data_IF_903576570165
#
_entry.id   IF_903576570165
#
_cell.length_a   1.000
_cell.length_b   1.000
_cell.length_c   1.000
_cell.angle_alpha   90.00
_cell.angle_beta   90.00
_cell.angle_gamma   90.00
#
_symmetry.space_group_name_H-M   'P 1'
#
loop_
_entity.id
_entity.type
_entity.pdbx_description
1 polymer ?
#
# COMPACT_ATOMS: atom_id res chain seq x y z
N UNK A 1 -12.69 -16.00 2.96
CA UNK A 1 -12.41 -16.30 1.61
C UNK A 1 -10.98 -17.28 1.85
N UNK A 2 -11.00 -18.52 1.97
CA UNK A 2 -9.17 -18.87 2.44
C UNK A 2 -8.66 -18.35 0.76
N UNK A 3 -7.35 -18.10 1.19
CA UNK A 3 -6.77 -17.72 0.23
C UNK A 3 -6.24 -19.13 -0.90
N UNK A 4 -6.93 -19.40 -1.81
CA UNK A 4 -6.54 -20.30 -2.42
C UNK A 4 -5.40 -20.18 -3.17
N UNK A 5 -4.05 -21.05 -3.70
CA UNK A 5 -2.62 -20.59 -3.64
C UNK A 5 -3.30 -19.71 -5.44
N UNK A 6 -2.37 -18.57 -5.26
CA UNK A 6 -2.40 -17.95 -5.95
C UNK A 6 -1.75 -18.11 -6.76
N UNK A 7 -2.13 -18.20 -8.56
CA UNK A 7 -0.89 -18.44 -9.47
C UNK A 7 -0.06 -16.68 -9.73
N UNK A 8 1.68 -16.79 -9.17
CA UNK A 8 2.46 -16.37 -9.12
C UNK A 8 3.36 -15.93 -10.64
N UNK A 9 3.02 -14.93 -10.94
CA UNK A 9 3.66 -14.41 -12.03
C UNK A 9 5.24 -13.66 -11.38
N UNK A 10 6.31 -13.94 -12.68
CA UNK A 10 7.22 -13.48 -11.94
C UNK A 10 8.07 -12.20 -13.37
N UNK A 11 8.35 -10.88 -13.10
CA UNK A 11 8.55 -10.09 -14.39
C UNK A 11 9.94 -9.75 -14.57
N UNK A 12 10.74 -9.32 -15.41
CA UNK A 12 11.60 -9.14 -16.23
C UNK A 12 12.36 -8.28 -15.10
N UNK A 13 11.57 -7.01 -14.12
CA UNK A 13 12.24 -6.64 -13.13
C UNK A 13 12.45 -6.76 -11.56
N UNK A 14 11.53 -8.63 -11.82
CA UNK A 14 12.03 -9.31 -10.47
C UNK A 14 11.05 -8.90 -9.22
N UNK A 15 10.16 -8.26 -9.96
CA UNK A 15 8.71 -8.69 -8.93
C UNK A 15 8.39 -10.34 -9.29
N UNK A 16 7.56 -10.14 -8.02
CA UNK A 16 6.42 -11.52 -8.40
C UNK A 16 5.52 -10.70 -7.95
N UNK A 17 4.06 -11.53 -8.61
CA UNK A 17 2.76 -10.62 -9.11
C UNK A 17 2.00 -11.75 -9.10
N UNK A 18 0.49 -11.30 -8.81
CA UNK A 18 -0.77 -12.24 -9.08
C UNK A 18 -1.27 -11.40 -9.98
N UNK A 19 -2.04 -11.54 -11.44
CA UNK A 19 -3.41 -11.51 -11.96
C UNK A 19 -4.66 -11.94 -12.12
N UNK A 20 -5.43 -10.96 -11.82
CA UNK A 20 -6.67 -11.45 -11.84
C UNK A 20 -7.73 -10.33 -12.61
N UNK A 21 -9.06 -11.06 -13.28
CA UNK A 21 -10.40 -10.04 -14.01
C UNK A 21 -9.71 -9.81 -15.22
N UNK A 22 -10.54 -8.95 -15.50
CA UNK A 22 -9.84 -8.09 -17.11
C UNK A 22 -10.66 -7.11 -16.77
N UNK A 23 -9.84 -5.94 -17.85
CA UNK A 23 -10.61 -4.25 -18.02
C UNK A 23 -8.95 -3.67 -17.49
N UNK A 24 -9.50 -2.25 -17.47
CA UNK A 24 -8.32 -1.41 -16.78
C UNK A 24 -7.66 -2.03 -15.27
N UNK A 25 -6.13 -1.65 -15.72
CA UNK A 25 -5.53 -1.93 -15.03
C UNK A 25 -5.05 -0.81 -13.37
N UNK A 26 -5.44 -1.50 -12.45
CA UNK A 26 -5.13 -1.33 -10.99
C UNK A 26 -4.24 -2.59 -10.03
N UNK A 27 -3.26 -1.95 -10.05
CA UNK A 27 -2.13 -2.29 -9.16
C UNK A 27 -2.14 -2.32 -7.74
N UNK A 28 -1.94 -3.06 -6.91
CA UNK A 28 -2.15 -2.64 -5.68
C UNK A 28 -0.62 -3.45 -4.90
N UNK A 29 -0.51 -2.65 -3.92
CA UNK A 29 0.70 -2.68 -2.93
C UNK A 29 0.90 -2.50 -1.73
N UNK A 30 1.17 -3.68 -1.01
CA UNK A 30 1.51 -4.27 0.15
C UNK A 30 2.43 -2.81 1.15
N UNK A 31 1.87 -3.49 2.63
CA UNK A 31 2.73 -2.94 3.71
C UNK A 31 3.49 -3.33 3.88
N UNK A 32 4.44 -2.67 4.67
CA UNK A 32 6.15 -3.27 5.24
C UNK A 32 5.63 -4.74 6.05
N UNK A 33 6.66 -5.86 5.55
CA UNK A 33 6.76 -7.06 6.61
C UNK A 33 5.25 -7.68 5.73
N UNK A 34 4.55 -7.48 5.04
CA UNK A 34 3.03 -8.60 4.36
C UNK A 34 3.70 -8.77 3.32
N UNK A 35 2.72 -9.25 2.53
CA UNK A 35 2.92 -10.05 0.96
C UNK A 35 1.56 -9.66 0.09
N UNK A 36 1.39 -9.58 -1.40
CA UNK A 36 0.34 -9.33 -2.22
C UNK A 36 -1.08 -9.86 -1.77
N UNK A 37 -1.03 -11.45 -0.40
CA UNK A 37 -2.21 -12.00 -0.18
C UNK A 37 -2.72 -11.10 0.97
N UNK A 38 -2.49 -10.22 1.58
CA UNK A 38 -3.06 -8.91 2.48
C UNK A 38 -4.06 -8.48 1.51
N UNK A 39 -3.83 -8.47 0.19
CA UNK A 39 -5.52 -8.16 -0.54
C UNK A 39 -6.35 -9.41 -0.82
N UNK A 40 -5.93 -9.91 -0.25
CA UNK A 40 -7.39 -11.08 -0.52
C UNK A 40 -8.72 -10.90 -0.51
N UNK A 41 -9.19 -10.14 0.10
CA UNK A 41 -10.41 -9.51 0.37
C UNK A 41 -10.76 -8.77 -0.43
N UNK A 42 -9.76 -8.12 -1.04
CA UNK A 42 -10.20 -7.10 -2.31
C UNK A 42 -10.33 -7.81 -3.74
N UNK A 43 -9.51 -8.35 -3.93
CA UNK A 43 -9.79 -9.64 -5.27
C UNK A 43 -10.84 -9.69 -6.58
N UNK A 44 -11.61 -10.73 -5.29
CA UNK A 44 -13.14 -10.75 -5.90
C UNK A 44 -13.93 -9.81 -6.35
N UNK A 45 -13.88 -8.87 -5.68
CA UNK A 45 -14.82 -7.53 -5.88
C UNK A 45 -13.97 -6.54 -7.21
N UNK A 46 -12.77 -6.91 -6.63
CA UNK A 46 -12.10 -5.25 -7.81
C UNK A 46 -11.84 -6.16 -9.41
N UNK A 47 -11.47 -7.83 -9.47
CA UNK A 47 -11.09 -8.02 -10.29
C UNK A 47 -12.73 -8.52 -11.60
N UNK A 48 -14.23 -8.05 -10.91
CA UNK A 48 -15.03 -8.12 -11.50
C UNK A 48 -15.60 -7.14 -12.46
N UNK A 49 -14.47 -5.78 -12.59
CA UNK A 49 -14.50 -4.84 -13.26
C UNK A 49 -12.92 -4.51 -13.78
N UNK A 50 -11.70 -4.67 -13.10
CA UNK A 50 -10.40 -4.18 -13.83
C UNK A 50 -9.52 -5.49 -13.92
N UNK A 51 -8.08 -5.48 -14.37
CA UNK A 51 -7.20 -6.70 -13.98
C UNK A 51 -6.92 -5.92 -12.83
N UNK A 52 -6.70 -6.92 -12.03
CA UNK A 52 -6.51 -6.76 -10.75
C UNK A 52 -4.46 -7.08 -11.10
N UNK A 53 -3.49 -6.17 -10.65
CA UNK A 53 -2.35 -7.23 -10.13
C UNK A 53 -2.05 -6.52 -8.47
N UNK A 54 -1.81 -7.52 -8.03
CA UNK A 54 -1.27 -7.24 -6.79
C UNK A 54 0.50 -8.08 -6.54
N UNK A 55 0.92 -6.97 -6.55
CA UNK A 55 2.68 -7.19 -6.27
C UNK A 55 3.31 -7.55 -5.01
N UNK A 56 4.53 -8.01 -4.50
CA UNK A 56 5.24 -8.23 -3.59
C UNK A 56 6.23 -7.31 -3.82
N UNK A 57 6.01 -5.84 -2.65
CA UNK A 57 7.30 -5.36 -2.66
C UNK A 57 8.19 -5.77 -2.60
N UNK A 58 9.85 -5.05 -3.15
CA UNK A 58 10.93 -5.47 -3.51
C UNK A 58 11.26 -6.08 -1.92
N UNK A 59 12.16 -7.38 -2.21
CA UNK A 59 12.43 -7.96 -1.07
C UNK A 59 11.67 -8.62 -0.16
N UNK A 60 10.39 -8.61 -0.53
CA UNK A 60 8.66 -9.42 0.26
C UNK A 60 8.31 -10.46 -0.73
N UNK A 61 7.93 -11.65 0.03
CA UNK A 61 7.15 -12.60 -1.11
C UNK A 61 7.70 -13.61 -1.26
N UNK A 62 8.12 -13.17 -2.47
CA UNK A 62 8.84 -14.00 -3.90
C UNK A 62 9.53 -12.96 -4.47
N UNK A 63 9.22 -11.41 -4.51
CA UNK A 63 10.30 -10.63 -5.23
C UNK A 63 11.21 -10.55 -4.64
N UNK A 64 12.23 -10.18 -5.72
CA UNK A 64 13.81 -10.23 -5.54
C UNK A 64 14.20 -9.08 -4.82
N UNK A 65 14.80 -9.13 -3.83
CA UNK A 65 16.05 -8.03 -2.53
C UNK A 65 16.38 -7.18 -4.06
N UNK A 66 16.41 -5.93 -3.33
CA UNK A 66 17.09 -4.67 -3.95
C UNK A 66 18.47 -4.74 -3.37
N UNK A 67 19.82 -4.46 -3.81
CA UNK A 67 21.46 -4.15 -3.72
C UNK A 67 20.83 -3.22 -2.75
N UNK A 68 20.74 -2.07 -3.27
CA UNK A 68 20.94 -0.83 -2.61
C UNK A 68 19.35 -0.20 -2.77
N UNK A 69 18.67 0.21 -1.13
CA UNK A 69 17.79 0.82 -1.12
C UNK A 69 17.68 1.60 0.15
N UNK A 70 17.77 3.14 -0.15
CA UNK A 70 18.01 3.95 1.05
C UNK A 70 16.88 4.50 1.00
N UNK A 71 16.16 4.74 0.06
CA UNK A 71 14.43 5.56 -0.03
C UNK A 71 13.31 5.23 -0.58
N UNK A 72 11.97 5.87 -0.43
CA UNK A 72 11.15 5.24 -1.08
C UNK A 72 11.28 5.21 -3.05
N UNK A 73 11.32 5.90 -3.41
CA UNK A 73 11.76 5.92 -5.04
C UNK A 73 12.59 5.05 -5.53
N UNK A 74 13.53 4.00 -5.04
CA UNK A 74 13.88 2.86 -5.11
C UNK A 74 12.89 1.80 -5.76
N UNK A 75 12.12 1.79 -4.52
CA UNK A 75 10.54 0.81 -4.08
C UNK A 75 9.85 1.47 -5.74
N UNK A 76 9.61 2.72 -5.61
CA UNK A 76 8.47 2.78 -6.95
C UNK A 76 9.51 2.86 -8.09
N UNK A 77 10.96 3.26 -8.31
CA UNK A 77 11.28 3.04 -9.87
C UNK A 77 11.03 1.17 -10.20
N UNK A 78 11.05 0.58 -9.26
CA UNK A 78 10.98 -1.01 -9.80
C UNK A 78 9.83 -1.25 -10.18
N UNK A 79 8.93 -0.88 -9.76
CA UNK A 79 7.04 -1.35 -10.11
C UNK A 79 6.88 -0.07 -11.05
N UNK A 80 7.40 0.79 -11.53
CA UNK A 80 7.13 2.26 -12.50
C UNK A 80 8.16 1.47 -13.48
N UNK A 81 9.27 0.41 -13.61
CA UNK A 81 9.81 0.22 -15.14
C UNK A 81 8.87 -1.30 -15.48
N UNK A 82 8.69 -2.25 -14.55
CA UNK A 82 7.44 -2.76 -15.07
C UNK A 82 6.35 -2.44 -15.40
N UNK A 83 5.66 -1.33 -14.97
CA UNK A 83 4.49 -0.73 -15.28
C UNK A 83 4.67 -0.47 -16.83
N UNK A 84 5.75 0.46 -17.14
CA UNK A 84 6.37 0.48 -18.55
C UNK A 84 6.20 -0.70 -19.32
N UNK A 85 7.03 -1.44 -18.92
CA UNK A 85 7.43 -2.31 -20.06
C UNK A 85 6.37 -3.77 -19.83
N UNK A 86 6.01 -4.10 -19.02
CA UNK A 86 5.10 -5.17 -19.33
C UNK A 86 3.47 -4.92 -19.11
N UNK A 87 3.10 -3.73 -18.23
CA UNK A 87 1.48 -3.43 -18.64
C UNK A 87 1.38 -2.88 -20.00
N UNK A 88 2.36 -1.41 -20.01
CA UNK A 88 2.59 -0.74 -21.49
C UNK A 88 0.83 -0.12 -21.16
N UNK A 89 0.75 0.67 -20.42
CA UNK A 89 -1.15 1.10 -19.95
C UNK A 89 -0.62 2.07 -18.86
N UNK A 90 -1.31 3.00 -18.66
CA UNK A 90 -1.52 3.96 -17.11
C UNK A 90 -2.66 3.64 -16.09
N UNK A 91 -2.38 3.07 -15.28
CA UNK A 91 -3.01 2.29 -13.86
C UNK A 91 -3.52 2.95 -12.78
N UNK A 92 -4.29 2.69 -12.19
CA UNK A 92 -4.92 3.33 -11.03
C UNK A 92 -3.86 2.47 -9.94
N UNK A 93 -3.21 3.20 -8.87
CA UNK A 93 -2.41 2.71 -8.03
C UNK A 93 -3.23 2.49 -6.95
N UNK A 94 -3.09 1.28 -6.20
CA UNK A 94 -3.39 1.44 -4.73
C UNK A 94 -2.78 1.05 -4.05
N UNK A 95 -2.19 1.45 -2.69
CA UNK A 95 -1.29 1.48 -1.72
C UNK A 95 -1.83 0.93 -0.66
N UNK A 96 -1.20 0.38 0.54
CA UNK A 96 -1.69 0.48 2.65
C UNK A 96 0.02 0.34 2.57
N UNK A 97 -0.43 1.03 3.79
CA UNK A 97 0.82 1.81 4.31
C UNK A 97 1.70 2.06 3.99
N UNK A 98 3.12 1.45 4.08
CA UNK A 98 4.49 1.71 3.34
C UNK A 98 3.96 1.50 1.42
N UNK A 99 3.09 0.52 0.90
CA UNK A 99 2.90 0.81 -0.27
C UNK A 99 2.02 1.78 -0.77
N UNK A 100 0.76 2.75 0.46
CA UNK A 100 0.51 4.07 -0.17
C UNK A 100 1.32 5.28 -0.21
N UNK A 101 3.15 5.17 0.72
CA UNK A 101 3.48 6.08 0.27
C UNK A 101 4.50 5.85 -1.34
N UNK A 102 4.55 4.58 -1.33
CA UNK A 102 4.90 3.91 -3.06
C UNK A 102 4.19 4.94 -3.89
N UNK A 103 2.70 4.42 -3.59
CA UNK A 103 1.42 4.55 -4.84
C UNK A 103 1.86 6.29 -5.04
N UNK A 104 1.58 6.95 -3.74
CA UNK A 104 1.67 8.46 -3.88
C UNK A 104 3.28 8.86 -4.40
N UNK A 105 4.22 8.36 -4.14
CA UNK A 105 5.46 8.93 -5.05
C UNK A 105 5.45 8.26 -6.23
N UNK A 106 4.90 7.43 -6.74
CA UNK A 106 4.68 6.81 -8.18
C UNK A 106 3.25 7.57 -8.92
N UNK A 107 2.63 8.27 -8.33
CA UNK A 107 1.84 9.29 -8.88
C UNK A 107 2.49 10.63 -8.83
N UNK A 108 3.36 10.94 -8.68
CA UNK A 108 4.28 12.28 -8.42
C UNK A 108 4.88 12.36 -9.20
N UNK A 109 5.59 11.03 -9.65
CA UNK A 109 7.00 11.06 -10.15
C UNK A 109 6.84 10.18 -11.76
N UNK A 110 5.63 9.42 -11.79
CA UNK A 110 5.33 8.91 -13.12
C UNK A 110 4.19 9.27 -13.31
N UNK A 111 3.43 10.41 -13.26
CA UNK A 111 2.02 11.14 -13.52
C UNK A 111 1.50 10.20 -14.95
N UNK A 112 2.53 10.16 -16.06
CA UNK A 112 1.88 10.03 -17.29
C UNK A 112 1.65 7.90 -17.39
N UNK A 113 2.05 7.25 -16.71
CA UNK A 113 1.31 6.22 -15.86
C UNK A 113 0.49 6.02 -15.23
N UNK A 114 0.37 7.00 -14.23
CA UNK A 114 -0.51 6.97 -13.25
C UNK A 114 -2.45 7.60 -14.00
N UNK A 115 -3.58 7.00 -13.73
CA UNK A 115 -4.72 7.55 -14.27
C UNK A 115 -5.26 8.08 -12.32
N UNK A 116 -4.59 7.39 -11.40
CA UNK A 116 -5.35 8.36 -10.28
C UNK A 116 -4.60 7.17 -9.04
N UNK A 117 -4.60 7.56 -7.66
CA UNK A 117 -4.18 6.89 -6.55
C UNK A 117 -4.93 6.98 -5.30
N UNK A 118 -5.18 5.65 -4.85
CA UNK A 118 -5.74 5.36 -3.58
C UNK A 118 -4.57 4.74 -2.81
N UNK A 119 -4.78 5.88 -1.36
CA UNK A 119 -3.72 5.37 -0.72
C UNK A 119 -4.31 4.98 0.80
N UNK A 120 -4.23 4.07 1.46
CA UNK A 120 -4.70 3.79 2.41
C UNK A 120 -3.66 3.39 3.56
N UNK A 121 -4.07 3.89 4.59
CA UNK A 121 -3.17 4.39 6.02
C UNK A 121 -2.32 4.85 5.75
N UNK A 122 -2.14 5.96 4.90
CA UNK A 122 -1.03 6.38 4.65
C UNK A 122 -0.40 7.68 5.76
N UNK A 123 0.89 7.71 6.02
CA UNK A 123 1.74 8.40 6.63
C UNK A 123 1.94 9.57 6.67
N UNK A 124 1.87 10.78 6.67
CA UNK A 124 2.14 12.17 6.37
C UNK A 124 2.34 13.23 7.54
N UNK A 125 3.79 13.53 7.83
CA UNK A 125 4.15 14.20 8.64
C UNK A 125 3.87 13.97 10.01
N UNK A 126 4.51 12.64 10.52
CA UNK A 126 4.51 12.16 11.77
C UNK A 126 5.06 13.31 12.92
N UNK A 127 4.42 13.31 14.15
CA UNK A 127 4.87 14.04 15.64
C UNK A 127 6.34 13.72 15.55
N UNK A 128 6.87 14.82 16.01
CA UNK A 128 8.19 14.65 16.97
C UNK A 128 8.47 13.17 17.96
N UNK A 129 7.58 12.79 18.42
CA UNK A 129 7.40 11.85 19.40
C UNK A 129 7.46 10.54 18.21
N UNK A 130 6.51 10.69 17.66
CA UNK A 130 5.94 9.60 16.83
C UNK A 130 7.18 9.17 16.13
N UNK A 131 8.10 10.20 15.20
CA UNK A 131 9.54 9.85 15.03
C UNK A 131 10.42 9.73 15.84
N UNK A 132 10.44 10.17 17.02
CA UNK A 132 11.17 9.17 17.37
C UNK A 132 11.05 7.92 17.94
N UNK A 133 9.88 7.52 18.17
CA UNK A 133 9.65 6.14 18.30
C UNK A 133 9.72 5.55 17.23
N UNK A 134 9.72 5.87 15.82
CA UNK A 134 10.22 4.81 14.69
C UNK A 134 11.27 4.33 14.21
N UNK A 135 12.35 5.93 14.69
CA UNK A 135 13.64 5.88 14.51
C UNK A 135 14.25 4.59 16.14
N UNK A 136 13.77 4.90 16.57
CA UNK A 136 14.27 3.26 18.15
C UNK A 136 14.35 2.29 17.41
N UNK A 137 12.72 2.05 17.53
CA UNK A 137 12.62 0.56 16.35
C UNK A 137 13.51 0.69 15.20
N UNK A 138 13.77 0.87 14.60
CA UNK A 138 14.90 0.67 13.70
C UNK A 138 16.05 0.00 14.25
N UNK A 139 16.85 1.43 14.84
CA UNK A 139 18.09 0.56 15.95
C UNK A 139 18.12 -0.78 16.75
N UNK A 140 16.47 -0.70 16.82
CA UNK A 140 16.66 -2.26 17.71
C UNK A 140 16.30 -3.82 16.77
N UNK A 141 15.49 -3.33 15.43
CA UNK A 141 15.94 -3.91 14.35
C UNK A 141 17.25 -4.51 13.44
N UNK A 142 17.64 -3.03 13.65
CA UNK A 142 19.08 -3.58 13.07
C UNK A 142 19.77 -4.20 13.84
N UNK A 143 19.94 -4.18 15.26
CA UNK A 143 20.53 -4.86 16.06
C UNK A 143 20.76 -6.18 17.04
N UNK A 144 19.21 -6.67 16.66
CA UNK A 144 18.53 -8.11 16.98
C UNK A 144 18.54 -8.80 15.86
N UNK A 145 19.15 -9.90 16.20
CA UNK A 145 19.53 -11.14 15.39
C UNK A 145 18.34 -12.05 15.11
N UNK A 146 16.61 -11.98 15.59
CA UNK A 146 15.46 -12.05 15.64
C UNK A 146 14.41 -11.03 15.37
N UNK A 147 14.40 -9.88 14.63
CA UNK A 147 13.85 -8.60 14.66
C UNK A 147 12.35 -9.11 14.80
N UNK A 148 12.08 -10.13 14.45
CA UNK A 148 10.48 -10.58 14.04
C UNK A 148 9.29 -11.09 15.37
N UNK A 149 9.73 -9.64 16.32
CA UNK A 149 8.26 -9.98 17.13
C UNK A 149 7.45 -8.94 16.39
N UNK A 150 6.82 -10.30 16.11
CA UNK A 150 5.30 -10.00 14.99
C UNK A 150 4.49 -9.77 15.98
N UNK A 151 4.52 -10.00 17.56
CA UNK A 151 3.39 -9.74 18.11
C UNK A 151 3.00 -8.03 18.65
N UNK A 152 3.98 -7.37 18.68
CA UNK A 152 4.29 -5.95 18.51
C UNK A 152 3.31 -5.25 17.78
N UNK A 153 3.50 -5.42 16.30
CA UNK A 153 2.39 -4.58 15.24
C UNK A 153 1.65 -5.67 15.61
N UNK A 154 0.91 -6.31 15.20
CA UNK A 154 0.00 -7.14 15.11
C UNK A 154 -0.94 -6.76 16.41
N UNK A 155 -0.50 -6.66 16.99
CA UNK A 155 -1.15 -5.59 18.53
C UNK A 155 -2.05 -4.41 18.29
N UNK A 156 -1.35 -3.95 17.74
CA UNK A 156 -1.48 -2.54 16.90
C UNK A 156 -2.33 -2.27 16.00
N UNK A 157 -2.36 -3.20 14.90
CA UNK A 157 -2.90 -3.23 14.04
C UNK A 157 -4.46 -3.65 14.39
N UNK A 158 -4.54 -4.51 15.17
CA UNK A 158 -6.20 -5.05 15.24
C UNK A 158 -6.84 -4.89 16.95
N UNK A 159 -8.23 -4.58 17.00
CA UNK A 159 -8.43 -4.37 18.30
C UNK A 159 -8.26 -5.82 19.31
N UNK A 160 -7.95 -5.19 20.60
CA UNK A 160 -7.28 -6.84 21.31
C UNK A 160 -8.35 -7.12 22.39
N UNK A 161 -8.58 -7.81 22.87
CA UNK A 161 -8.55 -9.26 22.29
C UNK A 161 -8.82 -9.08 21.01
N UNK A 162 -8.36 -9.74 19.88
CA UNK A 162 -8.84 -10.40 18.66
C UNK A 162 -10.07 -10.83 18.40
N UNK A 163 -11.14 -10.92 18.12
CA UNK A 163 -12.10 -11.66 18.21
C UNK A 163 -12.61 -12.10 16.59
N UNK A 164 -13.83 -13.09 16.72
CA UNK A 164 -13.88 -13.60 15.68
C UNK A 164 -13.53 -13.68 14.21
N UNK A 165 -13.79 -12.94 12.97
CA UNK A 165 -12.96 -13.57 11.79
C UNK A 165 -11.66 -12.63 11.47
N UNK A 166 -11.62 -11.73 12.78
CA UNK A 166 -10.15 -10.63 12.63
C UNK A 166 -9.17 -11.46 13.36
N UNK A 167 -9.38 -12.49 14.15
CA UNK A 167 -8.30 -13.24 14.50
C UNK A 167 -8.00 -14.02 13.71
N UNK A 168 -8.36 -14.60 12.39
CA UNK A 168 -7.56 -15.36 11.43
C UNK A 168 -7.11 -14.39 10.62
N UNK A 169 -7.23 -13.09 10.92
CA UNK A 169 -6.43 -11.93 9.97
C UNK A 169 -4.90 -11.71 10.69
N UNK A 170 -5.25 -11.38 11.91
CA UNK A 170 -4.42 -11.39 12.93
C UNK A 170 -3.29 -12.56 12.64
N UNK A 171 -3.79 -13.79 13.02
CA UNK A 171 -2.93 -14.89 12.51
C UNK A 171 -2.57 -15.01 11.37
N UNK A 172 -2.81 -14.90 10.33
CA UNK A 172 -2.35 -14.21 9.20
C UNK A 172 -1.55 -13.61 9.25
N UNK A 173 -1.52 -12.53 9.42
CA UNK A 173 -0.44 -11.15 9.49
C UNK A 173 0.88 -11.46 10.65
N UNK A 174 0.99 -12.49 11.38
CA UNK A 174 1.51 -13.06 12.24
C UNK A 174 2.33 -13.67 11.56
N UNK A 175 1.80 -15.23 10.67
CA UNK A 175 2.28 -15.61 9.66
C UNK A 175 3.31 -15.08 8.78
N UNK A 176 2.70 -13.93 8.10
CA UNK A 176 3.39 -13.53 7.32
C UNK A 176 4.54 -12.27 7.37
N UNK A 177 4.26 -11.76 8.41
CA UNK A 177 5.53 -10.98 9.52
C UNK A 177 6.97 -12.23 9.62
N UNK A 178 5.78 -13.07 10.14
CA UNK A 178 7.30 -14.07 10.51
C UNK A 178 7.82 -15.01 9.63
N UNK A 179 7.54 -14.56 8.18
CA UNK A 179 7.66 -15.86 7.06
C UNK A 179 8.47 -14.36 6.42
N UNK A 180 8.53 -13.25 6.59
CA UNK A 180 9.03 -12.04 5.72
C UNK A 180 10.92 -12.13 5.75
N UNK A 181 11.12 -11.77 4.26
CA UNK A 181 12.62 -12.29 4.20
C UNK A 181 13.19 -10.92 4.93
N UNK A 182 14.19 -11.50 5.89
CA UNK A 182 14.65 -10.57 7.26
C UNK A 182 15.41 -9.35 6.63
N UNK A 183 16.27 -9.69 5.83
CA UNK A 183 16.92 -8.36 4.80
C UNK A 183 15.59 -7.56 3.69
N UNK A 184 14.93 -7.98 3.45
CA UNK A 184 13.59 -7.24 2.74
C UNK A 184 13.56 -6.42 4.21
N UNK A 185 12.81 -6.71 4.60
CA UNK A 185 11.84 -6.37 6.05
C UNK A 185 12.80 -5.15 6.23
N UNK A 186 14.12 -5.15 7.03
CA UNK A 186 15.19 -4.38 7.40
C UNK A 186 15.10 -3.35 6.70
N UNK A 187 15.08 -3.21 5.36
CA UNK A 187 15.24 -2.60 4.26
C UNK A 187 14.29 -1.85 4.20
N UNK A 188 12.98 -2.44 4.08
CA UNK A 188 11.82 -1.67 3.64
C UNK A 188 11.36 -0.52 5.09
N UNK A 189 11.82 -0.97 6.77
CA UNK A 189 11.21 -0.43 7.67
C UNK A 189 11.97 0.33 7.83
N UNK A 190 13.35 0.39 7.25
CA UNK A 190 14.40 1.97 7.63
C UNK A 190 13.70 2.73 6.48
N UNK A 191 13.62 2.22 5.39
CA UNK A 191 12.84 3.10 4.54
C UNK A 191 11.58 3.95 4.79
N UNK A 192 10.63 2.78 5.28
CA UNK A 192 9.39 3.59 5.81
C UNK A 192 9.72 4.25 6.81
N UNK A 193 10.33 4.19 8.42
CA UNK A 193 10.79 5.28 9.04
C UNK A 193 11.44 6.67 9.02
N UNK A 194 12.25 6.65 7.61
CA UNK A 194 12.79 7.56 7.25
C UNK A 194 11.85 8.81 6.36
N UNK A 195 10.88 8.04 5.95
CA UNK A 195 10.23 8.40 5.23
C UNK A 195 8.47 9.56 5.70
N UNK A 196 7.95 10.33 5.69
CA UNK A 196 7.36 10.56 6.63
C UNK A 196 6.27 11.83 5.64
N UNK A 197 6.01 11.07 4.40
CA UNK A 197 4.96 11.36 3.32
C UNK A 197 5.82 12.11 2.42
N UNK A 198 4.67 12.68 1.34
CA UNK A 198 5.13 13.63 -0.06
C UNK A 198 5.52 14.90 0.66
N UNK A 199 6.52 16.09 -0.38
CA UNK A 199 6.19 16.84 -0.08
C UNK A 199 5.32 17.81 -0.24
N UNK A 200 4.63 19.05 0.39
CA UNK A 200 3.33 19.53 0.41
C UNK A 200 3.37 20.06 -0.92
N UNK A 201 4.53 20.81 -1.80
CA UNK A 201 4.67 21.39 -2.91
C UNK A 201 4.46 20.32 -3.79
N UNK A 202 4.72 18.91 -3.97
CA UNK A 202 4.40 17.66 -4.85
C UNK A 202 2.50 17.10 -4.53
N UNK A 203 2.41 17.94 -3.44
CA UNK A 203 0.56 17.37 -3.54
C UNK A 203 0.22 18.17 -3.71
N UNK A 204 0.28 19.58 -3.71
CA UNK A 204 -0.29 20.60 -4.26
C UNK A 204 -0.14 20.74 -6.13
N UNK A 205 0.86 19.94 -6.73
CA UNK A 205 1.47 19.57 -8.16
C UNK A 205 0.59 18.41 -8.59
N UNK A 206 0.35 17.56 -7.59
CA UNK A 206 -0.64 15.86 -8.30
C UNK A 206 -1.37 16.17 -8.80
N UNK A 207 -1.30 16.08 -10.24
CA UNK A 207 -2.23 16.13 -11.71
C UNK A 207 -2.87 14.94 -11.83
N UNK A 208 -3.64 13.90 -10.89
CA UNK A 208 -4.30 13.09 -11.14
C UNK A 208 -4.82 13.23 -9.69
N UNK A 209 -6.44 12.62 -9.76
CA UNK A 209 -7.47 12.30 -8.67
C UNK A 209 -6.22 11.62 -7.42
N UNK A 210 -6.50 11.74 -6.28
CA UNK A 210 -6.35 10.84 -5.39
C UNK A 210 -7.22 10.92 -4.46
N UNK A 211 -7.13 9.41 -3.48
CA UNK A 211 -8.43 9.24 -2.38
C UNK A 211 -7.46 8.86 -1.25
N UNK A 212 -7.90 9.41 -0.07
CA UNK A 212 -7.10 9.53 0.99
C UNK A 212 -7.96 8.68 1.95
N UNK A 213 -7.80 6.77 1.91
CA UNK A 213 -8.43 6.07 2.94
C UNK A 213 -8.01 5.93 4.40
N UNK A 214 -8.64 5.58 5.98
CA UNK A 214 -7.41 6.03 6.87
C UNK A 214 -8.82 5.20 8.25
N UNK A 215 -8.80 4.30 8.86
CA UNK A 215 -9.49 4.04 9.97
C UNK A 215 -9.58 5.01 11.16
N UNK A 216 -10.38 5.24 11.70
CA UNK A 216 -10.79 6.34 12.83
C UNK A 216 -9.36 5.74 14.06
N UNK A 217 -9.15 4.52 14.51
CA UNK A 217 -8.37 3.94 15.70
C UNK A 217 -6.98 3.73 14.67
N UNK A 218 -6.44 4.50 13.55
CA UNK A 218 -5.24 3.40 13.36
C UNK A 218 -4.30 4.47 14.09
N UNK A 219 -2.94 4.22 14.88
CA UNK A 219 -2.22 4.22 15.81
C UNK A 219 -1.34 4.87 14.75
N UNK A 220 -1.20 4.56 13.45
CA UNK A 220 0.10 4.79 13.02
C UNK A 220 -0.22 5.87 11.86
N UNK A 221 -1.66 6.27 10.94
CA UNK A 221 -1.64 7.08 10.35
C UNK A 221 -3.25 7.27 10.54
N UNK A 222 -3.25 8.52 11.27
CA UNK A 222 -3.97 9.16 11.97
C UNK A 222 -5.22 10.06 10.79
N UNK A 223 -6.67 10.11 10.94
CA UNK A 223 -7.57 10.72 9.98
C UNK A 223 -7.06 11.73 9.70
N UNK A 224 -6.69 12.95 10.67
CA UNK A 224 -6.00 14.16 10.03
C UNK A 224 -4.55 13.99 9.24
N UNK A 225 -4.16 13.18 9.19
CA UNK A 225 -2.94 12.83 7.91
C UNK A 225 -3.82 13.01 6.47
N UNK A 226 -4.56 11.98 6.55
CA UNK A 226 -5.41 12.11 5.23
C UNK A 226 -6.56 13.10 5.09
N UNK A 227 -6.99 13.25 5.73
CA UNK A 227 -7.26 14.99 5.52
C UNK A 227 -6.67 15.89 5.21
N UNK A 228 -5.39 16.24 5.72
CA UNK A 228 -4.42 17.01 5.52
C UNK A 228 -4.23 16.91 3.97
N UNK A 229 -3.69 15.39 3.35
CA UNK A 229 -3.19 15.33 2.25
C UNK A 229 -4.35 15.33 1.23
N UNK A 230 -5.93 15.43 1.83
CA UNK A 230 -6.86 15.18 0.99
C UNK A 230 -6.86 16.89 0.46
N UNK A 231 -6.86 17.86 1.39
CA UNK A 231 -7.18 19.36 1.55
C UNK A 231 -6.05 19.70 0.69
N UNK A 232 -4.85 19.39 0.73
CA UNK A 232 -3.35 19.99 -0.23
C UNK A 232 -3.82 19.78 -1.74
N UNK A 233 -4.27 18.43 -2.18
CA UNK A 233 -4.43 18.26 -3.16
C UNK A 233 -5.59 18.58 -4.08
N UNK A 234 -5.43 19.34 -5.33
CA UNK A 234 -5.95 19.61 -6.57
C UNK A 234 -7.54 19.03 -6.75
N UNK A 235 -6.95 17.37 -6.66
CA UNK A 235 -8.39 16.82 -6.66
C UNK A 235 -8.06 15.47 -5.73
N UNK A 236 -8.35 15.81 -4.27
CA UNK A 236 -8.28 15.07 -3.55
C UNK A 236 -9.24 15.02 -2.80
N UNK A 237 -9.61 13.60 -2.18
CA UNK A 237 -10.44 12.83 -1.57
C UNK A 237 -10.34 12.42 -0.45
N UNK A 238 -10.75 12.47 0.86
CA UNK A 238 -10.49 11.71 2.35
C UNK A 238 -11.83 10.64 2.40
N UNK A 239 -11.41 9.78 2.83
CA UNK A 239 -12.85 8.87 3.63
C UNK A 239 -12.00 8.52 4.85
N UNK A 240 -12.95 7.97 6.14
CA UNK A 240 -12.34 7.61 7.15
C UNK A 240 -13.55 6.66 7.35
N UNK A 241 -12.73 5.33 7.69
CA UNK A 241 -13.54 4.12 8.05
C UNK A 241 -13.74 3.79 9.53
N UNK A 242 -15.19 3.80 10.06
CA UNK A 242 -15.36 3.99 11.28
C UNK A 242 -14.88 2.74 11.88
N UNK A 243 -14.59 2.62 13.20
CA UNK A 243 -14.30 1.16 14.05
C UNK A 243 -13.20 0.29 13.25
N UNK A 244 -12.88 0.63 12.72
CA UNK A 244 -11.26 0.30 12.02
C UNK A 244 -9.88 1.12 12.58
N UNK A 245 -9.11 -0.23 12.57
CA UNK A 245 -7.31 -0.09 12.45
C UNK A 245 -6.63 0.12 11.48
N UNK A 246 -5.43 -0.20 12.09
CA UNK A 246 -4.27 -0.51 10.18
C UNK A 246 -4.64 -1.32 9.43
N UNK A 247 -5.46 -2.09 9.67
CA UNK A 247 -5.53 -3.39 9.04
C UNK A 247 -7.15 -3.53 8.46
N UNK A 248 -7.50 -1.99 8.19
CA UNK A 248 -8.87 -2.10 7.62
C UNK A 248 -8.96 -2.88 5.88
N UNK A 249 -7.85 -2.29 5.61
CA UNK A 249 -8.60 -3.31 3.89
C UNK A 249 -8.89 -5.29 4.08
N UNK A 250 -8.44 -6.07 5.21
CA UNK A 250 -8.49 -7.56 5.63
C UNK A 250 -9.98 -6.96 6.48
N UNK A 251 -10.35 -6.11 7.70
CA UNK A 251 -10.98 -6.29 8.33
C UNK A 251 -12.45 -5.14 8.13
N UNK A 252 -12.77 -4.71 7.13
CA UNK A 252 -13.39 -4.23 6.30
C UNK A 252 -14.00 -3.19 5.40
N UNK A 253 -13.41 -4.89 4.29
CA UNK A 253 -13.25 -5.34 3.07
C UNK A 253 -14.57 -4.98 2.16
N UNK A 254 -15.73 -4.72 3.12
CA UNK A 254 -17.02 -4.58 2.83
C UNK A 254 -17.37 -3.44 2.38
N UNK A 255 -16.20 -2.38 3.33
CA UNK A 255 -16.80 -1.06 3.36
C UNK A 255 -15.92 -0.21 2.05
N UNK A 256 -14.12 -0.98 1.80
CA UNK A 256 -13.16 -0.22 1.43
C UNK A 256 -13.75 -0.37 0.01
N UNK A 257 -13.68 -1.96 -0.23
CA UNK A 257 -13.99 -2.02 -1.34
C UNK A 257 -14.79 -1.37 -2.85
N UNK A 258 -16.49 -1.21 -2.22
CA UNK A 258 -16.87 0.02 -2.91
C UNK A 258 -16.33 1.31 -3.40
N UNK A 259 -15.19 1.64 -1.95
CA UNK A 259 -15.24 3.19 -2.28
C UNK A 259 -14.06 3.02 -3.46
N UNK A 260 -13.43 2.10 -3.29
CA UNK A 260 -12.06 1.45 -4.36
C UNK A 260 -12.73 1.94 -5.99
N UNK A 261 -13.66 0.81 -6.12
CA UNK A 261 -14.24 0.27 -7.29
C UNK A 261 -14.75 2.12 -7.80
N UNK A 262 -15.61 2.83 -7.06
CA UNK A 262 -16.33 3.72 -7.45
C UNK A 262 -14.88 4.36 -7.96
N UNK A 263 -14.16 4.60 -7.20
CA UNK A 263 -13.23 6.30 -7.34
C UNK A 263 -12.07 5.52 -8.37
N UNK A 264 -11.62 4.22 -8.40
CA UNK A 264 -11.15 3.48 -9.91
C UNK A 264 -11.86 3.59 -11.11
N UNK A 265 -13.26 3.98 -11.03
CA UNK A 265 -14.64 4.24 -12.34
C UNK A 265 -14.34 5.42 -12.73
N UNK A 266 -14.03 6.68 -11.98
CA UNK A 266 -14.22 7.44 -11.95
C UNK A 266 -12.60 8.05 -12.49
N UNK A 267 -11.48 7.69 -12.33
CA UNK A 267 -10.13 8.04 -12.62
C UNK A 267 -10.16 7.63 -14.02
N UNK A 268 -10.90 6.08 -14.43
CA UNK A 268 -10.31 5.65 -15.50
C UNK A 268 -11.24 6.74 -16.70
N UNK A 269 -12.73 6.72 -16.67
CA UNK A 269 -13.66 7.52 -17.39
C UNK A 269 -12.82 8.95 -17.45
N UNK A 270 -12.27 9.56 -16.76
CA UNK A 270 -11.79 10.75 -16.75
C UNK A 270 -10.04 10.71 -18.03
N UNK A 271 -9.68 9.89 -17.68
CA UNK A 271 -8.50 9.51 -19.05
C UNK A 271 -8.81 9.27 -20.03
N UNK A 272 -10.08 8.64 -20.24
CA UNK A 272 -10.57 8.18 -21.96
C UNK A 272 -10.63 9.68 -22.43
N UNK A 273 -11.36 10.36 -21.45
CA UNK A 273 -11.99 11.92 -22.18
C UNK A 273 -10.87 12.59 -22.47
N UNK A 274 -9.75 12.78 -22.15
CA UNK A 274 -8.39 13.32 -22.23
C UNK A 274 -7.96 12.94 -23.43
N UNK A 275 -7.97 11.42 -23.68
CA UNK A 275 -7.44 10.69 -24.91
C UNK A 275 -8.19 11.12 -26.05
N UNK A 276 -9.03 11.95 -26.51
CA UNK A 276 -9.97 12.23 -26.97
C UNK A 276 -10.25 13.90 -27.76
N UNK A 277 -9.12 14.45 -27.15
CA UNK A 277 -8.93 16.16 -26.98
C UNK A 277 -7.26 16.19 -27.47
#
# INVERSE_FOLDING_TARGET
MILTTLQRFKSSTGLSYVKLGQGPSLVLVHGVGLRLEAWGNQFEALSKNYTVYAVDMPGHGESRLMKECTDISKYTDVIARWIKTELKSSVVMAGHSMGSMIALNFAIRYSELCSGVIALNSVYRRSVEAKKAVLARVQQIKNDINPQNVTAPVTRWFDYPVQGDDALYADLCCQWLSQAPLDGYRQAYEVFCLNDGPAESDLKALGVPAIFITSRNDPNSQPSMSESMATICPQGQSYIIENAKHMAPLTHSNEINPIMIDFASRCFSQSEEMSYE
#
